data_IF_944546503736
#
_entry.id   IF_944546503736
#
_cell.length_a   1.000
_cell.length_b   1.000
_cell.length_c   1.000
_cell.angle_alpha   90.00
_cell.angle_beta   90.00
_cell.angle_gamma   90.00
#
_symmetry.space_group_name_H-M   'P 1'
#
loop_
_entity.id
_entity.type
_entity.pdbx_description
1 polymer ?
#
# COMPACT_ATOMS: atom_id res chain seq x y z
N UNK A 1 13.02 9.23 -10.02
CA UNK A 1 13.61 8.09 -10.40
C UNK A 1 12.67 6.80 -9.89
N UNK A 2 12.07 5.67 -10.79
CA UNK A 2 11.59 4.52 -9.45
C UNK A 2 12.97 3.70 -9.15
N UNK A 3 12.62 3.07 -8.14
CA UNK A 3 14.03 2.31 -7.13
C UNK A 3 13.53 0.99 -7.29
N UNK A 4 12.67 0.32 -6.93
CA UNK A 4 12.52 -0.88 -6.42
C UNK A 4 10.10 -1.00 -5.92
N UNK A 5 10.24 -2.18 -6.27
CA UNK A 5 8.98 -2.34 -5.60
C UNK A 5 9.42 -2.19 -3.73
N UNK A 6 8.76 -1.22 -3.66
CA UNK A 6 8.76 -1.08 -1.98
C UNK A 6 7.79 -1.71 -1.13
N UNK A 7 6.89 -2.39 -1.71
CA UNK A 7 5.64 -3.19 -1.04
C UNK A 7 4.72 -3.47 -1.84
N UNK A 8 3.94 -4.85 -1.15
CA UNK A 8 2.90 -5.72 -1.92
C UNK A 8 1.79 -5.71 -0.49
N UNK A 9 0.44 -4.86 -1.08
CA UNK A 9 -0.59 -4.35 0.06
C UNK A 9 -1.22 -5.60 -0.36
N UNK A 10 -2.23 -6.07 0.92
CA UNK A 10 -2.57 -7.44 0.98
C UNK A 10 -3.80 -7.21 1.79
N UNK A 11 -5.03 -7.15 1.35
CA UNK A 11 -6.19 -7.05 2.32
C UNK A 11 -6.60 -7.88 2.95
N UNK A 12 -6.61 -8.51 4.06
CA UNK A 12 -7.17 -9.02 5.26
C UNK A 12 -8.09 -8.54 6.38
N UNK A 13 -9.12 -9.76 6.38
CA UNK A 13 -10.36 -9.55 6.94
C UNK A 13 -9.39 -9.12 8.78
N UNK A 14 -9.33 -10.19 9.27
CA UNK A 14 -8.35 -10.19 10.74
C UNK A 14 -6.86 -10.08 10.43
N UNK A 15 -6.64 -8.58 10.77
CA UNK A 15 -5.18 -9.16 11.01
C UNK A 15 -4.53 -10.03 11.73
N UNK A 16 -5.12 -9.89 12.97
CA UNK A 16 -3.98 -11.19 14.13
C UNK A 16 -4.18 -12.36 13.41
N UNK A 17 -5.07 -12.90 12.54
CA UNK A 17 -5.28 -14.16 12.55
C UNK A 17 -4.41 -14.62 10.76
N UNK A 18 -4.20 -13.41 10.04
CA UNK A 18 -3.67 -13.71 9.23
C UNK A 18 -1.82 -13.43 9.61
N UNK A 19 -1.25 -12.76 10.32
CA UNK A 19 0.25 -12.55 10.80
C UNK A 19 0.46 -14.41 11.17
N UNK A 20 -0.81 -14.55 12.10
CA UNK A 20 -0.24 -15.85 12.53
C UNK A 20 0.20 -16.99 11.37
N UNK A 21 -0.67 -16.83 10.39
CA UNK A 21 -1.09 -18.06 9.25
C UNK A 21 0.12 -17.10 8.41
N UNK A 22 0.68 -16.05 8.37
CA UNK A 22 2.15 -15.76 7.59
C UNK A 22 3.27 -16.46 8.09
N UNK A 23 3.14 -15.85 9.63
CA UNK A 23 4.55 -16.37 10.33
C UNK A 23 4.98 -18.10 10.19
N UNK A 24 3.94 -19.00 9.70
CA UNK A 24 3.93 -19.92 9.63
C UNK A 24 4.48 -20.55 8.01
N UNK A 25 4.56 -19.42 7.15
CA UNK A 25 5.80 -19.55 5.96
C UNK A 25 7.28 -19.01 6.30
N UNK A 26 7.71 -18.71 7.53
CA UNK A 26 8.76 -18.51 7.77
C UNK A 26 9.12 -16.86 7.55
N UNK A 27 8.16 -16.35 8.04
CA UNK A 27 8.22 -14.71 7.76
C UNK A 27 7.75 -14.31 9.57
N UNK A 28 8.69 -13.05 9.80
CA UNK A 28 8.30 -12.27 10.70
C UNK A 28 7.89 -11.35 10.75
N UNK A 29 6.70 -10.75 11.57
CA UNK A 29 6.32 -9.23 11.29
C UNK A 29 7.39 -8.70 12.23
N UNK A 30 7.32 -7.32 11.23
CA UNK A 30 8.76 -6.71 11.57
C UNK A 30 7.98 -5.50 12.53
N UNK A 31 6.69 -5.29 12.01
CA UNK A 31 5.99 -3.69 13.02
C UNK A 31 4.56 -3.88 12.42
N UNK A 32 3.82 -3.53 13.51
CA UNK A 32 2.05 -3.58 13.48
C UNK A 32 1.46 -2.11 14.00
N UNK A 33 1.53 -1.41 12.75
CA UNK A 33 0.56 0.43 13.37
C UNK A 33 -0.59 0.30 12.70
N UNK A 34 -1.15 1.21 13.36
CA UNK A 34 -2.56 1.84 13.01
C UNK A 34 -2.27 3.23 12.34
N UNK A 35 -2.95 3.40 11.19
CA UNK A 35 -2.69 4.70 9.95
C UNK A 35 -4.49 5.19 10.07
N UNK A 36 -4.59 5.88 11.47
CA UNK A 36 -5.66 6.43 11.38
C UNK A 36 -6.84 7.35 10.09
N UNK A 37 -5.80 8.09 9.42
CA UNK A 37 -6.28 8.80 8.77
C UNK A 37 -6.46 8.09 7.54
N UNK A 38 -6.03 6.56 7.04
CA UNK A 38 -6.43 5.68 5.70
C UNK A 38 -7.47 4.83 6.32
N UNK A 39 -7.88 4.26 7.89
CA UNK A 39 -8.60 3.69 8.77
C UNK A 39 -8.19 2.50 8.68
N UNK A 40 -7.04 1.91 8.47
CA UNK A 40 -6.45 0.85 8.11
C UNK A 40 -5.10 0.53 9.56
N UNK A 41 -5.06 -0.94 9.61
CA UNK A 41 -3.92 -1.44 10.62
C UNK A 41 -3.13 -2.43 9.66
N UNK A 42 -2.17 -2.17 9.51
CA UNK A 42 -0.69 -2.57 8.80
C UNK A 42 -0.13 -3.58 9.21
N UNK A 43 0.10 -4.77 9.47
CA UNK A 43 1.24 -5.50 9.83
C UNK A 43 2.51 -6.03 8.64
N UNK A 44 3.81 -5.49 8.38
CA UNK A 44 4.73 -5.57 8.05
C UNK A 44 5.63 -6.85 8.26
N UNK A 45 5.76 -7.30 7.20
CA UNK A 45 7.11 -8.44 6.81
C UNK A 45 7.76 -7.76 5.93
N UNK A 46 9.22 -7.85 6.20
CA UNK A 46 10.21 -7.53 5.42
C UNK A 46 10.85 -8.67 4.66
N UNK A 47 10.94 -8.69 3.15
CA UNK A 47 11.22 -9.58 2.08
C UNK A 47 12.55 -9.09 1.27
N UNK A 48 13.58 -9.54 1.88
CA UNK A 48 14.30 -8.91 0.88
C UNK A 48 14.98 -7.22 1.44
N UNK A 49 14.70 -6.58 0.19
CA UNK A 49 15.28 -5.22 -0.17
C UNK A 49 13.17 -4.69 -0.39
N UNK A 50 12.24 -5.77 -0.34
CA UNK A 50 10.97 -5.39 -0.31
C UNK A 50 10.19 -5.81 1.30
N UNK A 51 8.30 -5.38 1.09
CA UNK A 51 7.90 -5.61 1.94
C UNK A 51 6.61 -6.62 1.70
N UNK A 52 5.98 -6.87 2.70
CA UNK A 52 4.90 -7.60 2.00
C UNK A 52 4.11 -7.02 3.75
N UNK A 53 2.73 -5.79 3.28
CA UNK A 53 2.21 -5.08 4.55
C UNK A 53 0.88 -5.94 4.20
N UNK A 54 -0.01 -6.40 5.21
CA UNK A 54 -0.80 -6.83 5.63
C UNK A 54 -2.23 -5.78 6.04
N UNK A 55 -3.39 -5.41 5.69
CA UNK A 55 -3.72 -4.18 5.68
C UNK A 55 -5.44 -4.85 5.87
N UNK A 56 -5.83 -4.31 7.44
CA UNK A 56 -7.38 -4.65 7.87
C UNK A 56 -7.79 -3.35 7.92
N UNK A 57 -8.74 -3.47 7.50
CA UNK A 57 -9.58 -1.77 7.46
C UNK A 57 -10.15 -1.61 9.11
N UNK A 58 -9.99 -0.91 9.77
CA UNK A 58 -10.89 -0.48 11.06
C UNK A 58 -12.01 0.09 11.17
N UNK A 59 -12.83 0.09 9.86
CA UNK A 59 -14.00 0.50 9.74
C UNK A 59 -14.73 0.32 8.32
N UNK A 60 -15.87 -0.16 8.44
CA UNK A 60 -16.59 -0.87 7.07
C UNK A 60 -16.60 0.67 5.99
N UNK A 61 -16.09 1.67 6.44
CA UNK A 61 -15.86 2.92 5.49
C UNK A 61 -14.48 3.17 4.95
N UNK A 62 -13.70 2.01 5.21
CA UNK A 62 -12.05 2.26 5.01
C UNK A 62 -12.44 1.74 3.42
N UNK A 63 -11.34 1.96 2.95
CA UNK A 63 -10.72 1.66 1.25
C UNK A 63 -10.50 -0.13 1.46
N UNK A 64 -10.11 -0.81 2.29
CA UNK A 64 -9.70 -2.04 2.64
C UNK A 64 -10.95 -2.77 2.81
N UNK A 65 -11.69 -2.53 3.78
CA UNK A 65 -13.11 -3.10 4.03
C UNK A 65 -14.22 -3.21 2.52
N UNK A 66 -14.13 -1.95 2.24
CA UNK A 66 -14.44 -1.74 0.70
C UNK A 66 -14.05 -2.63 0.00
N UNK A 67 -12.74 -3.01 -0.25
CA UNK A 67 -12.33 -3.82 -1.31
C UNK A 67 -12.36 -4.98 -1.11
N UNK A 68 -12.14 -5.47 0.26
CA UNK A 68 -13.03 -7.08 0.38
C UNK A 68 -14.29 -7.24 -0.02
N UNK A 69 -15.54 -6.18 0.52
CA UNK A 69 -16.80 -6.46 0.55
C UNK A 69 -16.60 -6.76 -1.09
N UNK A 70 -16.37 -6.25 -1.77
CA UNK A 70 -16.66 -5.85 -3.30
C UNK A 70 -15.92 -7.08 -4.01
N UNK A 71 -14.44 -7.51 -3.71
CA UNK A 71 -13.59 -8.61 -3.97
C UNK A 71 -12.71 -9.74 -3.45
N UNK A 72 -13.12 -9.78 -1.84
CA UNK A 72 -12.35 -10.81 -0.92
C UNK A 72 -11.24 -10.11 -0.50
N UNK A 73 -10.74 -11.00 0.51
CA UNK A 73 -9.23 -10.88 0.26
C UNK A 73 -8.13 -10.90 -0.39
N UNK A 74 -7.32 -10.28 -0.24
CA UNK A 74 -6.17 -10.53 -1.70
C UNK A 74 -5.07 -9.68 -2.34
N UNK A 75 -4.46 -9.62 -2.37
CA UNK A 75 -3.16 -8.64 -3.31
C UNK A 75 -4.21 -7.43 -3.57
N UNK A 76 -3.92 -6.29 -2.68
CA UNK A 76 -4.76 -5.06 -3.09
C UNK A 76 -4.22 -3.85 -3.98
N UNK A 77 -2.24 -3.85 -3.84
CA UNK A 77 -2.16 -2.61 -4.38
C UNK A 77 -0.81 -3.87 -4.66
N UNK A 78 -0.09 -2.66 -5.47
CA UNK A 78 1.48 -2.39 -5.18
C UNK A 78 2.16 -1.30 -5.90
N UNK A 79 3.42 -1.29 -4.56
CA UNK A 79 4.23 -0.05 -4.35
C UNK A 79 5.02 -0.28 -5.02
N UNK A 80 5.68 0.98 -5.78
CA UNK A 80 6.96 1.34 -6.38
C UNK A 80 7.61 2.72 -5.59
N UNK A 81 8.62 2.59 -4.96
CA UNK A 81 9.60 3.10 -3.98
C UNK A 81 10.57 4.40 -5.22
N UNK A 82 10.22 5.39 -5.28
CA UNK A 82 10.71 6.76 -5.70
C UNK A 82 11.32 7.67 -4.74
N UNK A 83 12.32 8.77 -5.32
CA UNK A 83 12.94 9.63 -4.69
C UNK A 83 12.03 10.73 -4.89
N UNK A 84 11.53 11.23 -5.33
CA UNK A 84 10.62 12.67 -5.55
C UNK A 84 9.12 12.09 -5.80
N UNK A 85 8.40 12.03 -5.10
CA UNK A 85 7.04 11.38 -5.38
C UNK A 85 6.54 12.52 -6.00
N UNK A 86 6.55 14.22 -5.86
CA UNK A 86 6.10 15.11 -6.42
C UNK A 86 6.14 15.48 -7.48
N UNK A 87 7.24 15.21 -8.39
CA UNK A 87 8.15 15.38 -9.40
C UNK A 87 7.22 14.09 -10.13
N UNK A 88 7.21 13.31 -9.39
CA UNK A 88 6.49 12.26 -10.24
C UNK A 88 5.25 12.34 -10.83
N UNK A 89 4.40 12.37 -9.19
CA UNK A 89 2.86 12.91 -9.67
C UNK A 89 2.38 13.82 -11.04
N UNK A 90 3.27 15.43 -11.16
CA UNK A 90 3.35 16.51 -12.12
C UNK A 90 3.95 15.82 -13.37
N UNK A 91 4.53 14.50 -13.39
CA UNK A 91 5.07 14.18 -14.89
C UNK A 91 3.81 13.02 -15.26
N UNK A 92 3.49 12.28 -14.22
CA UNK A 92 2.40 11.24 -14.70
C UNK A 92 0.98 11.87 -14.99
N UNK A 93 0.77 13.33 -14.32
CA UNK A 93 -0.47 13.92 -14.90
C UNK A 93 -0.41 14.59 -15.89
N UNK A 94 1.09 15.38 -16.40
CA UNK A 94 1.39 15.73 -17.35
C UNK A 94 1.19 14.31 -18.70
N UNK A 95 1.50 13.48 -18.25
CA UNK A 95 1.64 12.06 -19.61
C UNK A 95 0.43 11.84 -19.61
N UNK A 96 -0.81 12.05 -19.07
CA UNK A 96 -2.35 11.98 -18.81
C UNK A 96 -2.71 10.84 -18.20
N UNK A 97 -1.85 10.27 -17.33
CA UNK A 97 -2.09 9.02 -16.22
C UNK A 97 -3.51 9.62 -15.28
N UNK A 98 -4.71 9.41 -14.97
CA UNK A 98 -5.57 8.79 -14.31
C UNK A 98 -4.62 9.17 -12.72
N UNK A 99 -4.81 10.24 -11.61
CA UNK A 99 -4.48 10.00 -10.40
C UNK A 99 -5.91 9.86 -9.66
N UNK A 100 -5.09 9.29 -8.55
CA UNK A 100 -6.03 9.33 -7.07
C UNK A 100 -6.20 10.48 -6.38
N UNK A 101 -4.77 10.29 -6.12
CA UNK A 101 -4.17 11.56 -5.08
C UNK A 101 -3.52 12.39 -6.20
N UNK A 102 -3.46 13.93 -6.41
CA UNK A 102 -2.93 14.46 -6.94
C UNK A 102 -2.08 15.39 -5.95
N UNK A 103 -1.79 15.08 -4.68
CA UNK A 103 -0.84 15.56 -3.85
C UNK A 103 -0.35 14.40 -2.64
N UNK A 104 1.05 13.81 -2.47
CA UNK A 104 1.07 12.95 -1.60
C UNK A 104 0.39 13.13 -0.33
N UNK A 105 0.00 12.30 0.60
CA UNK A 105 -0.53 11.80 1.99
C UNK A 105 0.82 11.39 2.95
N UNK A 106 0.44 11.01 3.82
CA UNK A 106 1.45 10.16 5.16
C UNK A 106 0.87 9.19 4.99
N UNK A 107 1.42 7.93 4.57
CA UNK A 107 1.28 6.30 5.34
C UNK A 107 2.16 5.39 5.68
N UNK A 108 1.98 4.27 5.87
CA UNK A 108 2.52 3.11 6.91
C UNK A 108 3.83 3.89 7.15
N UNK A 109 4.50 3.89 8.34
CA UNK A 109 5.81 4.17 8.35
C UNK A 109 6.43 5.38 8.05
N UNK A 110 5.20 6.63 8.51
CA UNK A 110 5.80 8.20 8.04
C UNK A 110 5.70 7.85 6.83
N UNK A 111 5.65 7.18 5.59
CA UNK A 111 6.09 7.25 4.01
C UNK A 111 5.13 8.89 3.76
N UNK A 112 5.72 9.08 2.29
CA UNK A 112 4.80 9.99 1.83
C UNK A 112 4.70 8.48 0.29
N UNK A 113 3.25 9.24 0.20
CA UNK A 113 2.28 7.90 -0.70
C UNK A 113 1.77 8.69 -1.56
N UNK A 114 1.17 8.33 -2.78
CA UNK A 114 0.20 8.95 -4.07
C UNK A 114 -0.54 7.32 -4.85
N UNK A 115 -1.57 7.51 -5.00
CA UNK A 115 -2.37 6.15 -5.36
C UNK A 115 -2.42 6.73 -7.11
N UNK A 116 -2.13 5.70 -8.48
CA UNK A 116 -2.59 5.67 -9.51
C UNK A 116 -3.60 4.91 -9.67
N UNK A 117 -4.40 5.60 -10.40
CA UNK A 117 -5.79 5.16 -10.72
C UNK A 117 -5.77 3.39 -11.60
N UNK A 118 -6.41 2.19 -11.38
CA UNK A 118 -6.03 1.04 -12.14
C UNK A 118 -6.57 1.32 -13.45
N UNK A 119 -7.45 2.22 -14.24
CA UNK A 119 -7.31 2.30 -15.33
C UNK A 119 -6.43 2.89 -16.26
N UNK A 120 -5.31 3.92 -15.63
CA UNK A 120 -4.24 3.86 -16.15
C UNK A 120 -3.05 3.01 -16.32
N UNK A 121 -2.97 1.95 -15.69
CA UNK A 121 -1.98 0.78 -15.44
C UNK A 121 -2.39 -0.50 -15.40
N UNK A 122 -3.21 -1.13 -16.41
CA UNK A 122 -3.61 -2.48 -16.52
C UNK A 122 -4.69 -2.43 -15.55
N UNK A 123 -5.49 -2.19 -14.55
CA UNK A 123 -6.15 -2.76 -13.73
C UNK A 123 -5.22 -3.11 -12.61
N UNK A 124 -4.30 -2.61 -12.41
CA UNK A 124 -3.35 -2.69 -11.12
C UNK A 124 -3.40 -1.45 -10.27
N UNK A 125 -3.88 -1.59 -9.10
CA UNK A 125 -3.74 -0.39 -8.26
C UNK A 125 -2.16 -0.05 -7.73
N UNK A 126 -1.90 1.40 -8.29
CA UNK A 126 -0.35 1.60 -8.20
C UNK A 126 -0.17 2.64 -7.31
N UNK A 127 1.08 1.86 -6.03
CA UNK A 127 1.51 2.76 -5.56
C UNK A 127 2.77 3.82 -5.62
N UNK A 128 2.78 5.06 -5.11
CA UNK A 128 4.52 5.88 -5.49
C UNK A 128 4.39 6.08 -4.01
N UNK A 129 5.98 5.11 -3.55
CA UNK A 129 6.17 5.60 -2.08
C UNK A 129 7.23 6.34 -2.14
N UNK A 130 8.10 7.15 -0.95
CA UNK A 130 8.96 7.48 -1.48
C UNK A 130 9.12 7.85 0.44
N UNK A 131 10.63 7.42 1.16
CA UNK A 131 10.69 7.10 2.44
C UNK A 131 11.88 7.88 2.35
N UNK A 132 12.01 8.57 3.40
CA UNK A 132 13.41 8.60 3.90
C UNK A 132 14.29 7.57 4.71
N UNK A 133 15.34 6.85 3.69
CA UNK A 133 15.95 5.84 4.17
C UNK A 133 17.16 6.26 5.46
#
# INVERSE_FOLDING_TARGET
MIKKIDHVGIAVKNLDEAVKLWEKLGLKVAEIEEVPDQKVRVAVFKVGESRIELLEGTSEDSPISKFIAKRGEGIHHIALGVENIEEHLEKLKEEGFRLIDEKPRIGAGGAKIAFVHPKSVNGVLLELCERKE
#
